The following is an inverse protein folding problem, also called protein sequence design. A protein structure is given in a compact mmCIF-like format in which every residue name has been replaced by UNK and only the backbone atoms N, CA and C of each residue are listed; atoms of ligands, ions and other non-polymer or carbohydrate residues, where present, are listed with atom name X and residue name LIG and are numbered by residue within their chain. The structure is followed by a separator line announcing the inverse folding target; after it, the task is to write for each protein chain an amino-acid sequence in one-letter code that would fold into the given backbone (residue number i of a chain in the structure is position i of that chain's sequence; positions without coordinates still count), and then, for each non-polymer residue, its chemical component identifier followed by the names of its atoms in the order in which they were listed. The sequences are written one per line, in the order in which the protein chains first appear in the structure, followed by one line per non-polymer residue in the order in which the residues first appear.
data_IF_120815189499
#
_entry.id   IF_120815189499
#
_cell.length_a   1.000
_cell.length_b   1.000
_cell.length_c   1.000
_cell.angle_alpha   90.00
_cell.angle_beta   90.00
_cell.angle_gamma   90.00
#
_symmetry.space_group_name_H-M   'P 1'
#
loop_
_entity.id
_entity.type
_entity.pdbx_description
1 polymer ?
#
# COMPACT_ATOMS: atom_id res chain seq x y z
N UNK A 1 18.79 -4.44 28.20
CA UNK A 1 17.69 -3.78 29.28
C UNK A 1 18.49 -2.93 30.07
N UNK A 2 17.37 -1.78 30.28
CA UNK A 2 17.63 -0.71 31.40
C UNK A 2 16.72 -1.80 32.58
N UNK A 3 17.48 -2.13 33.57
CA UNK A 3 16.76 -2.58 34.75
C UNK A 3 15.56 -1.98 35.56
N UNK A 4 15.19 -0.89 35.23
CA UNK A 4 13.84 -0.17 35.97
C UNK A 4 12.93 0.17 34.98
N UNK A 5 12.38 -0.33 34.73
CA UNK A 5 11.06 -0.32 33.49
C UNK A 5 10.99 1.03 32.89
N UNK A 6 12.11 1.27 32.46
CA UNK A 6 12.15 2.20 31.40
C UNK A 6 12.49 1.40 30.15
N UNK A 7 11.79 2.38 29.00
CA UNK A 7 11.98 2.52 27.48
C UNK A 7 12.78 3.24 27.17
N UNK A 8 13.38 2.69 25.90
CA UNK A 8 13.68 4.47 25.05
C UNK A 8 12.96 4.22 23.88
N UNK A 9 13.10 5.13 23.16
CA UNK A 9 12.84 5.83 21.50
C UNK A 9 12.53 4.19 20.52
N UNK A 10 14.08 3.96 20.75
CA UNK A 10 13.76 2.78 19.91
C UNK A 10 13.27 1.57 20.26
N UNK A 11 13.00 1.29 21.37
CA UNK A 11 12.17 0.41 22.37
C UNK A 11 11.11 0.26 21.87
N UNK A 12 10.51 1.67 21.81
CA UNK A 12 8.80 2.30 21.22
C UNK A 12 9.03 1.68 20.04
N UNK A 13 9.55 2.22 18.83
CA UNK A 13 9.92 1.98 18.35
C UNK A 13 9.94 0.33 17.42
N UNK A 14 10.71 -0.21 17.95
CA UNK A 14 10.59 -1.71 18.01
C UNK A 14 9.10 -2.26 18.02
N UNK A 15 8.57 -2.12 19.14
CA UNK A 15 7.35 -2.16 19.28
C UNK A 15 6.28 -1.91 18.67
N UNK A 16 6.13 -1.06 17.63
CA UNK A 16 5.55 -0.64 17.26
C UNK A 16 4.83 -0.28 16.17
N UNK A 17 6.29 0.24 15.40
CA UNK A 17 6.56 0.76 13.94
C UNK A 17 7.77 -0.13 13.14
N UNK A 18 8.19 -0.89 13.82
CA UNK A 18 9.50 -1.89 12.90
C UNK A 18 8.90 -3.13 12.24
N UNK A 19 7.34 -3.47 12.48
CA UNK A 19 6.34 -4.46 11.89
C UNK A 19 6.44 -3.89 9.90
N UNK A 20 5.91 -2.73 10.12
CA UNK A 20 5.98 -2.37 8.78
C UNK A 20 7.42 -1.36 8.27
N UNK A 21 7.90 -0.81 9.08
CA UNK A 21 9.22 0.21 8.60
C UNK A 21 10.17 -0.22 8.39
N UNK A 22 10.20 -1.93 9.31
CA UNK A 22 11.70 -2.28 9.36
C UNK A 22 12.75 -1.93 10.13
N UNK A 23 13.97 -2.72 10.71
CA UNK A 23 14.14 -2.98 12.35
C UNK A 23 15.17 -2.30 12.12
N UNK A 24 15.58 -1.77 10.59
CA UNK A 24 16.62 -1.08 10.44
C UNK A 24 16.28 0.59 9.85
N UNK A 25 14.94 0.63 9.75
CA UNK A 25 14.22 2.16 9.33
C UNK A 25 13.95 2.01 7.41
N UNK A 26 14.10 0.51 6.88
CA UNK A 26 14.60 0.40 5.12
C UNK A 26 13.17 0.48 4.81
N UNK A 27 12.20 0.08 5.37
CA UNK A 27 10.55 -0.03 4.72
C UNK A 27 10.63 -1.08 3.80
N UNK A 28 9.60 -1.04 3.07
CA UNK A 28 9.43 -2.78 2.33
C UNK A 28 10.46 -2.39 0.77
N UNK A 29 10.69 -3.18 0.50
CA UNK A 29 11.23 -3.41 -1.04
C UNK A 29 10.49 -2.67 -2.20
N UNK A 30 8.91 -3.10 -2.05
CA UNK A 30 7.69 -2.40 -3.01
C UNK A 30 7.63 -1.06 -2.70
N UNK A 31 7.81 -0.16 -1.72
CA UNK A 31 7.72 1.24 -1.54
C UNK A 31 6.21 1.13 -0.84
N UNK A 32 5.65 0.42 -0.38
CA UNK A 32 4.27 0.33 0.09
C UNK A 32 4.27 0.44 1.75
N UNK A 33 5.50 0.49 2.22
CA UNK A 33 5.60 0.94 3.16
C UNK A 33 7.31 1.78 3.46
N UNK A 34 6.81 3.15 3.65
CA UNK A 34 8.11 4.06 3.00
C UNK A 34 9.52 3.68 4.48
N UNK A 35 10.69 3.72 3.63
CA UNK A 35 11.71 3.73 4.41
C UNK A 35 11.50 4.91 5.28
N UNK A 36 12.07 5.12 6.90
CA UNK A 36 12.07 5.92 8.10
C UNK A 36 13.78 6.67 7.98
N UNK A 37 14.90 5.95 7.28
CA UNK A 37 16.27 5.76 7.29
C UNK A 37 15.69 7.36 6.86
N UNK A 38 16.93 8.39 6.74
CA UNK A 38 16.66 10.02 6.50
C UNK A 38 16.07 10.91 6.54
N UNK A 39 14.52 10.55 6.94
CA UNK A 39 13.47 11.13 7.28
C UNK A 39 13.44 12.53 7.63
N UNK A 40 15.00 12.73 8.10
CA UNK A 40 15.17 14.11 8.64
C UNK A 40 14.84 15.45 7.65
N UNK A 41 15.60 15.07 6.13
CA UNK A 41 15.34 15.21 4.95
C UNK A 41 14.45 15.49 4.66
N UNK A 42 13.20 14.71 5.03
CA UNK A 42 11.94 14.85 3.81
C UNK A 42 10.66 15.67 4.94
N UNK A 43 10.89 15.83 6.23
CA UNK A 43 9.69 15.78 6.86
C UNK A 43 10.52 16.36 8.25
N UNK A 44 9.53 17.42 8.71
CA UNK A 44 9.71 18.38 10.41
C UNK A 44 9.20 17.49 11.55
N UNK A 45 9.84 17.29 12.84
CA UNK A 45 9.42 16.67 14.24
C UNK A 45 8.42 17.07 13.68
N UNK A 46 7.59 17.86 13.83
CA UNK A 46 5.65 18.08 14.11
C UNK A 46 5.14 17.46 13.48
N UNK A 47 5.66 17.43 12.07
CA UNK A 47 4.69 16.89 11.36
C UNK A 47 4.39 15.04 11.00
N UNK A 48 5.92 14.76 11.31
CA UNK A 48 6.50 13.32 12.06
C UNK A 48 5.15 12.93 13.39
N UNK A 49 4.83 13.47 14.20
CA UNK A 49 4.59 13.63 15.46
C UNK A 49 2.75 13.54 15.28
N UNK A 50 2.67 14.40 14.35
CA UNK A 50 0.76 14.43 13.91
C UNK A 50 0.59 13.39 13.30
N UNK A 51 1.53 13.03 12.47
CA UNK A 51 1.09 11.60 11.54
C UNK A 51 1.46 10.10 12.39
N UNK A 52 1.99 10.09 13.10
CA UNK A 52 2.20 9.08 14.49
C UNK A 52 0.79 9.38 15.21
N UNK A 53 0.01 10.20 15.90
CA UNK A 53 -0.78 10.51 16.41
C UNK A 53 -2.30 10.20 15.58
N UNK A 54 -2.26 10.54 14.32
CA UNK A 54 -3.36 10.43 13.28
C UNK A 54 -3.85 8.93 12.35
N UNK A 55 -2.27 8.74 12.27
CA UNK A 55 -1.88 8.11 10.89
C UNK A 55 -2.09 8.79 9.78
N UNK A 56 -1.81 7.76 8.48
CA UNK A 56 -2.00 8.43 7.46
C UNK A 56 -1.88 7.15 6.19
N UNK A 57 -3.03 7.29 5.42
CA UNK A 57 -3.22 6.57 4.52
C UNK A 57 -3.15 4.64 5.18
N UNK A 58 -2.47 3.97 5.12
CA UNK A 58 -2.35 2.70 5.47
C UNK A 58 -1.78 2.97 6.75
N UNK A 59 -0.77 3.99 7.44
CA UNK A 59 -0.23 3.85 8.67
C UNK A 59 -1.39 4.11 9.98
N UNK A 60 -1.71 3.03 10.31
CA UNK A 60 -2.73 3.34 11.71
C UNK A 60 -2.46 4.35 12.97
N UNK A 61 -3.57 4.99 13.78
CA UNK A 61 -3.21 5.75 14.56
C UNK A 61 -2.49 5.34 15.92
N UNK A 62 -1.78 5.83 16.00
CA UNK A 62 -1.14 6.02 17.48
C UNK A 62 -1.36 6.44 18.45
N UNK A 63 -2.25 7.20 18.48
CA UNK A 63 -2.75 8.13 19.21
C UNK A 63 -3.39 7.60 20.74
N UNK A 64 -3.33 6.68 21.27
CA UNK A 64 -2.95 5.48 22.12
C UNK A 64 -1.24 5.96 22.93
N UNK A 65 -0.51 6.58 22.34
CA UNK A 65 1.14 6.68 23.35
C UNK A 65 0.92 8.10 23.02
N UNK A 66 1.55 7.86 24.47
CA UNK A 66 1.21 9.37 25.29
C UNK A 66 2.43 10.55 24.96
N UNK A 67 2.62 11.94 24.93
CA UNK A 67 3.41 12.31 24.61
C UNK A 67 4.59 12.70 24.34
N UNK A 68 5.47 12.04 25.73
CA UNK A 68 6.21 11.64 25.63
C UNK A 68 6.92 10.50 24.93
N UNK A 69 6.28 9.69 24.72
CA UNK A 69 6.19 8.13 24.15
C UNK A 69 6.41 8.76 22.58
N UNK A 70 5.46 9.59 21.99
CA UNK A 70 5.59 10.27 20.44
C UNK A 70 7.18 10.97 20.60
N UNK A 71 7.49 11.70 21.39
CA UNK A 71 8.32 12.46 21.20
C UNK A 71 10.03 11.45 21.31
N UNK A 72 9.76 10.44 22.26
CA UNK A 72 11.05 9.47 22.31
C UNK A 72 10.87 8.77 20.90
N UNK A 73 10.14 8.44 19.95
CA UNK A 73 10.31 7.83 18.44
C UNK A 73 10.44 8.88 17.74
N UNK A 74 10.11 9.95 18.05
CA UNK A 74 10.64 10.90 17.19
C UNK A 74 11.99 11.58 17.49
N UNK A 75 12.42 11.53 17.97
CA UNK A 75 13.99 11.63 18.73
C UNK A 75 14.84 10.54 18.00
N UNK A 76 14.53 8.93 17.64
CA UNK A 76 15.27 8.19 17.45
C UNK A 76 15.23 8.53 16.12
N UNK A 77 13.96 8.23 15.33
CA UNK A 77 13.93 8.54 14.23
C UNK A 77 14.53 9.44 13.42
N UNK A 78 15.37 11.23 14.12
CA UNK A 78 15.86 11.95 13.68
C UNK A 78 17.48 11.56 14.30
N UNK A 79 17.43 10.68 15.04
CA UNK A 79 19.09 10.58 15.09
C UNK A 79 19.32 10.81 16.34
N UNK A 80 18.32 11.25 16.92
CA UNK A 80 18.77 12.17 18.49
C UNK A 80 18.66 10.92 19.48
N UNK A 81 19.73 9.92 19.26
CA UNK A 81 19.90 9.06 20.26
C UNK A 81 20.33 9.95 22.08
N UNK A 82 19.26 10.21 22.52
CA UNK A 82 19.15 10.51 23.74
C UNK A 82 18.75 8.66 24.08
N UNK A 83 19.79 8.52 25.49
CA UNK A 83 19.07 7.84 26.61
C UNK A 83 18.14 8.54 27.07
N UNK A 84 17.11 8.65 26.98
CA UNK A 84 15.68 9.01 27.47
C UNK A 84 15.03 7.85 27.86
N UNK A 85 15.13 7.64 29.15
CA UNK A 85 14.38 6.51 29.20
C UNK A 85 12.82 6.84 29.86
N UNK A 86 12.09 6.48 29.40
CA UNK A 86 10.55 6.64 29.55
C UNK A 86 10.35 5.60 30.71
N UNK A 87 9.56 5.91 31.32
CA UNK A 87 8.86 5.35 32.70
C UNK A 87 7.55 4.85 32.46
N UNK A 88 7.17 3.05 32.19
CA UNK A 88 6.05 2.71 31.55
C UNK A 88 5.41 2.28 32.41
N UNK A 89 4.29 1.73 32.86
CA UNK A 89 3.70 1.12 33.67
C UNK A 89 4.25 -0.56 33.19
N UNK A 90 4.42 -0.79 34.69
CA UNK A 90 4.85 -2.22 34.65
C UNK A 90 4.43 -3.61 33.39
N UNK A 91 3.72 -3.61 33.35
CA UNK A 91 3.07 -4.23 32.56
C UNK A 91 3.35 -3.70 31.08
N UNK A 92 3.60 -2.72 30.84
CA UNK A 92 3.95 -2.13 29.34
C UNK A 92 5.46 -2.30 29.23
N UNK A 93 6.20 -2.10 30.41
CA UNK A 93 7.69 -1.91 30.22
C UNK A 93 8.15 -3.82 30.63
N UNK A 94 7.28 -4.96 30.32
CA UNK A 94 7.72 -5.98 30.23
C UNK A 94 7.25 -6.21 28.79
N UNK A 95 6.34 -6.35 28.51
CA UNK A 95 5.81 -6.03 26.91
C UNK A 95 6.96 -5.76 25.84
N UNK A 96 7.43 -4.28 25.94
CA UNK A 96 8.30 -3.55 25.41
C UNK A 96 9.62 -4.29 25.77
N UNK A 97 10.26 -4.82 26.60
CA UNK A 97 11.37 -5.53 27.08
C UNK A 97 11.26 -6.60 26.16
N UNK A 98 10.33 -7.35 26.11
CA UNK A 98 10.10 -8.58 25.18
C UNK A 98 10.02 -8.69 24.11
N UNK A 99 9.59 -7.20 23.21
CA UNK A 99 9.70 -6.76 21.89
C UNK A 99 11.26 -6.62 21.58
N UNK A 100 11.85 -6.12 22.81
CA UNK A 100 13.06 -5.04 22.49
C UNK A 100 13.94 -6.27 22.30
N UNK A 101 14.19 -7.53 23.28
CA UNK A 101 15.42 -8.39 23.40
C UNK A 101 14.52 -9.40 22.43
N UNK A 102 13.47 -10.12 22.06
CA UNK A 102 13.48 -10.76 20.97
C UNK A 102 14.07 -10.86 20.14
N UNK A 103 14.64 -12.51 19.17
CA UNK A 103 14.99 -12.37 18.16
C UNK A 103 14.18 -13.13 17.47
N UNK A 104 13.33 -12.70 17.38
CA UNK A 104 12.22 -13.13 16.73
C UNK A 104 11.27 -11.73 16.78
N UNK A 105 11.30 -11.49 15.26
CA UNK A 105 10.43 -10.04 15.19
C UNK A 105 9.76 -10.22 13.74
N UNK A 106 9.04 -9.82 13.19
CA UNK A 106 8.14 -9.16 11.85
C UNK A 106 9.11 -8.38 10.95
N UNK A 107 9.82 -9.36 10.11
CA UNK A 107 10.32 -8.58 9.10
C UNK A 107 9.86 -7.63 7.75
N UNK A 108 8.40 -7.57 7.84
CA UNK A 108 7.69 -6.76 6.90
C UNK A 108 6.91 -7.85 6.29
N UNK A 109 6.23 -7.45 5.16
CA UNK A 109 5.45 -8.13 4.49
C UNK A 109 6.24 -8.09 2.56
N UNK A 110 7.38 -9.29 3.53
CA UNK A 110 8.16 -9.99 1.56
C UNK A 110 7.57 -10.16 1.06
N UNK A 111 7.73 -9.85 -0.69
CA UNK A 111 7.28 -10.30 -1.45
C UNK A 111 8.12 -11.41 -1.80
N UNK A 112 8.15 -12.71 -2.22
CA UNK A 112 8.77 -13.78 -3.11
C UNK A 112 8.68 -13.52 -4.21
N UNK A 113 10.30 -13.11 -4.54
CA UNK A 113 10.58 -12.67 -6.23
C UNK A 113 11.06 -13.66 -6.97
N UNK A 114 11.28 -14.09 -8.03
CA UNK A 114 12.31 -14.83 -8.67
C UNK A 114 13.50 -13.67 -8.92
N UNK A 115 14.94 -14.13 -9.61
CA UNK A 115 15.56 -13.55 -10.13
C UNK A 115 15.76 -12.31 -11.17
N UNK A 116 14.61 -12.03 -11.80
CA UNK A 116 13.97 -11.14 -12.95
C UNK A 116 13.14 -10.10 -12.08
N UNK A 117 13.26 -10.53 -11.16
CA UNK A 117 12.04 -9.73 -10.30
C UNK A 117 10.70 -9.87 -10.29
N UNK A 118 10.38 -10.70 -10.85
CA UNK A 118 8.83 -11.51 -11.41
C UNK A 118 8.11 -12.23 -9.83
N UNK A 119 7.38 -12.48 -9.32
CA UNK A 119 6.47 -13.39 -8.44
C UNK A 119 6.95 -14.87 -8.54
N UNK A 120 7.94 -15.52 -7.79
CA UNK A 120 7.86 -16.55 -7.49
C UNK A 120 7.32 -17.85 -7.37
N UNK A 121 6.03 -17.57 -7.95
CA UNK A 121 4.34 -18.27 -8.29
C UNK A 121 4.60 -18.71 -9.46
N UNK A 122 3.64 -19.66 -10.50
CA UNK A 122 3.09 -20.01 -11.22
C UNK A 122 2.15 -18.67 -11.88
N UNK A 123 2.50 -17.87 -12.70
CA UNK A 123 0.95 -16.78 -13.08
C UNK A 123 -0.24 -17.50 -13.27
N UNK A 124 -1.61 -16.72 -13.34
CA UNK A 124 -1.59 -15.18 -13.02
C UNK A 124 -0.98 -14.88 -11.66
N UNK A 125 -0.09 -13.51 -11.94
CA UNK A 125 -0.19 -13.01 -10.87
C UNK A 125 -1.25 -12.22 -10.00
N UNK A 126 -2.03 -11.84 -11.05
CA UNK A 126 -3.50 -10.82 -10.68
C UNK A 126 -4.38 -11.55 -11.68
N UNK A 127 -5.86 -11.17 -11.28
CA UNK A 127 -7.06 -11.63 -11.74
C UNK A 127 -7.49 -10.70 -11.19
N UNK A 128 -8.95 -10.29 -12.11
CA UNK A 128 -10.25 -9.90 -12.00
C UNK A 128 -11.12 -10.57 -11.95
N UNK A 129 -12.36 -10.91 -11.30
CA UNK A 129 -13.15 -12.28 -10.95
C UNK A 129 -14.54 -12.04 -10.56
N UNK A 130 -15.53 -12.84 -11.33
CA UNK A 130 -16.65 -12.17 -10.92
C UNK A 130 -17.02 -13.65 -10.03
N UNK A 131 -17.56 -13.03 -9.03
CA UNK A 131 -18.00 -14.40 -8.20
C UNK A 131 -19.38 -13.92 -7.86
N UNK A 132 -20.38 -15.41 -8.17
CA UNK A 132 -21.79 -15.24 -7.87
C UNK A 132 -22.10 -15.69 -6.47
N UNK A 133 -22.88 -14.56 -6.14
CA UNK A 133 -23.11 -14.58 -4.69
C UNK A 133 -23.87 -15.31 -4.40
N UNK A 134 -24.82 -16.18 -5.47
CA UNK A 134 -26.11 -16.97 -4.72
C UNK A 134 -25.70 -18.35 -4.43
N UNK A 135 -24.55 -18.88 -5.43
CA UNK A 135 -23.92 -20.43 -5.79
C UNK A 135 -22.66 -20.08 -4.94
N UNK A 136 -21.73 -18.97 -4.61
CA UNK A 136 -20.76 -18.86 -3.97
C UNK A 136 -19.29 -19.51 -5.10
N UNK A 137 -19.82 -19.65 -6.52
CA UNK A 137 -18.77 -20.22 -7.65
C UNK A 137 -18.14 -18.51 -8.42
N UNK A 138 -16.78 -19.00 -8.92
CA UNK A 138 -16.36 -17.66 -10.13
C UNK A 138 -16.91 -17.88 -11.00
N UNK A 139 -17.62 -17.06 -11.72
CA UNK A 139 -18.60 -17.02 -13.25
C UNK A 139 -17.47 -17.02 -13.96
N UNK A 140 -16.50 -15.67 -14.21
CA UNK A 140 -14.97 -15.96 -14.29
C UNK A 140 -14.15 -15.07 -14.20
N UNK A 141 -13.04 -15.84 -14.88
CA UNK A 141 -12.01 -14.99 -13.90
C UNK A 141 -10.55 -14.69 -15.24
N UNK A 142 -10.49 -13.67 -15.37
CA UNK A 142 -9.04 -13.00 -16.62
C UNK A 142 -7.73 -12.39 -15.68
N UNK A 143 -6.91 -12.39 -16.30
CA UNK A 143 -5.59 -12.01 -15.67
C UNK A 143 -5.85 -9.67 -15.76
N UNK A 144 -5.63 -9.90 -14.84
CA UNK A 144 -5.53 -8.14 -14.84
C UNK A 144 -4.30 -7.51 -14.46
N UNK A 145 -3.49 -6.52 -15.35
CA UNK A 145 -2.18 -6.50 -16.07
C UNK A 145 -1.79 -6.97 -16.40
N UNK A 146 -0.62 -6.74 -17.24
CA UNK A 146 0.75 -6.82 -17.95
C UNK A 146 1.94 -6.75 -17.63
N UNK A 147 3.32 -7.76 -18.05
CA UNK A 147 4.50 -7.23 -18.23
C UNK A 147 4.36 -7.28 -19.90
N UNK A 148 4.46 -6.19 -20.44
CA UNK A 148 5.10 -5.85 -21.68
C UNK A 148 5.99 -6.77 -22.88
N UNK A 149 6.95 -6.50 -21.62
CA UNK A 149 8.30 -7.41 -21.86
C UNK A 149 8.19 -8.63 -22.18
N UNK A 150 7.43 -9.64 -20.80
CA UNK A 150 6.94 -11.12 -21.55
C UNK A 150 6.07 -11.44 -22.14
N UNK A 151 4.92 -10.49 -23.02
CA UNK A 151 4.04 -10.82 -23.83
C UNK A 151 4.94 -10.84 -25.11
N UNK A 152 5.49 -9.84 -25.28
CA UNK A 152 6.76 -9.48 -26.19
C UNK A 152 7.14 -10.52 -26.34
N UNK A 153 7.93 -11.07 -25.52
CA UNK A 153 8.30 -12.78 -25.66
C UNK A 153 7.31 -14.08 -25.85
N UNK A 154 6.27 -13.64 -26.19
CA UNK A 154 5.49 -14.91 -26.07
C UNK A 154 4.51 -15.62 -25.32
N UNK A 155 4.82 -15.11 -23.81
CA UNK A 155 4.14 -15.35 -22.88
C UNK A 155 3.16 -15.13 -22.69
N UNK A 156 1.81 -15.52 -22.56
CA UNK A 156 0.42 -14.96 -22.33
C UNK A 156 0.49 -13.62 -21.11
N UNK A 157 -0.49 -12.87 -21.43
CA UNK A 157 -0.39 -12.18 -20.41
C UNK A 157 -0.61 -12.76 -19.08
N UNK A 158 -0.19 -12.24 -17.81
CA UNK A 158 0.28 -12.93 -16.21
C UNK A 158 -0.52 -12.42 -15.59
N UNK A 159 -1.00 -11.27 -15.52
CA UNK A 159 -1.51 -9.93 -14.58
C UNK A 159 0.01 -9.46 -13.98
N UNK A 160 -0.55 -8.42 -13.38
CA UNK A 160 0.31 -8.01 -12.17
C UNK A 160 -0.28 -7.62 -10.83
N UNK A 161 0.85 -7.85 -10.17
CA UNK A 161 0.41 -6.82 -8.74
C UNK A 161 -0.66 -5.99 -8.86
N UNK A 162 -2.07 -6.17 -7.89
CA UNK A 162 -2.99 -5.04 -8.53
C UNK A 162 -3.62 -4.33 -7.15
N UNK A 163 -3.81 -3.03 -7.09
CA UNK A 163 -4.25 -2.42 -5.95
C UNK A 163 -5.29 -1.27 -6.56
N UNK A 164 -6.15 -1.43 -5.98
CA UNK A 164 -7.47 -0.33 -6.21
C UNK A 164 -8.28 -1.22 -6.53
N UNK A 165 -9.98 -0.70 -6.50
CA UNK A 165 -11.41 -1.18 -6.90
C UNK A 165 -11.40 -1.04 -8.14
N UNK A 166 -12.48 -1.74 -8.67
CA UNK A 166 -13.67 -1.36 -9.46
C UNK A 166 -14.51 -0.42 -9.58
N UNK A 167 -15.10 0.04 -10.43
CA UNK A 167 -16.43 0.27 -10.54
C UNK A 167 -17.55 -0.10 -11.33
N UNK A 168 -18.71 -0.61 -11.14
CA UNK A 168 -19.90 -1.29 -12.40
C UNK A 168 -20.82 -0.25 -12.62
N UNK A 169 -21.15 -0.33 -14.18
CA UNK A 169 -22.14 0.86 -14.45
C UNK A 169 -23.45 -0.11 -14.12
N UNK A 170 -24.67 0.66 -14.29
CA UNK A 170 -25.57 -0.14 -14.68
C UNK A 170 -26.12 -0.69 -15.89
N UNK A 171 -25.14 -0.19 -16.99
CA UNK A 171 -24.91 -0.74 -18.15
C UNK A 171 -24.35 -2.24 -18.75
N UNK A 172 -23.38 -2.52 -17.59
CA UNK A 172 -22.72 -3.66 -17.68
C UNK A 172 -21.26 -3.16 -17.93
N UNK A 173 -20.66 -2.47 -17.99
CA UNK A 173 -19.34 -1.83 -17.89
C UNK A 173 -18.83 -1.94 -16.59
N UNK A 174 -17.33 -2.37 -16.45
CA UNK A 174 -16.57 -2.26 -15.52
C UNK A 174 -15.75 -1.91 -15.66
N UNK A 175 -15.48 -0.65 -14.66
CA UNK A 175 -14.12 0.09 -14.73
C UNK A 175 -12.90 -0.05 -13.64
N UNK A 176 -11.75 -0.13 -14.24
CA UNK A 176 -10.73 -0.92 -13.37
C UNK A 176 -9.49 -0.18 -13.41
N UNK A 177 -8.46 0.40 -12.61
CA UNK A 177 -6.71 1.15 -12.91
C UNK A 177 -6.37 0.64 -12.05
N UNK A 178 -6.15 -0.97 -11.68
CA UNK A 178 -5.63 -1.61 -10.19
C UNK A 178 -4.44 -1.90 -10.58
N UNK A 179 -3.64 -2.32 -12.07
CA UNK A 179 -2.54 -2.90 -12.11
C UNK A 179 -1.35 -2.06 -12.01
N UNK A 180 -0.21 -2.98 -11.80
CA UNK A 180 1.15 -2.23 -11.87
C UNK A 180 1.46 -1.78 -13.21
N UNK A 181 0.92 -1.95 -14.50
CA UNK A 181 1.07 -1.27 -15.70
C UNK A 181 0.37 0.05 -16.03
N UNK A 182 0.18 0.50 -14.97
CA UNK A 182 -0.66 1.59 -15.19
C UNK A 182 -1.57 1.87 -16.18
N UNK A 183 -2.73 0.54 -16.56
CA UNK A 183 -3.87 1.05 -17.38
C UNK A 183 -5.00 1.12 -16.84
N UNK A 184 -5.64 2.46 -17.51
CA UNK A 184 -7.29 2.04 -16.95
C UNK A 184 -7.98 1.30 -17.78
N UNK A 185 -8.86 0.36 -17.59
CA UNK A 185 -9.78 -0.61 -18.28
C UNK A 185 -11.37 -0.68 -18.18
N UNK A 186 -11.82 -0.99 -19.04
CA UNK A 186 -13.52 -0.82 -19.31
C UNK A 186 -13.15 -2.57 -19.93
N UNK A 187 -14.13 -2.98 -18.60
CA UNK A 187 -14.83 -4.76 -18.51
C UNK A 187 -16.01 -5.03 -19.24
N UNK A 188 -16.30 -5.68 -20.13
CA UNK A 188 -17.80 -6.46 -19.99
C UNK A 188 -18.07 -7.20 -18.84
N UNK A 189 -19.27 -6.96 -17.68
CA UNK A 189 -19.47 -7.82 -16.38
C UNK A 189 -19.56 -8.73 -16.37
N UNK A 190 -20.39 -9.27 -17.89
CA UNK A 190 -20.75 -10.85 -17.78
C UNK A 190 -19.79 -11.85 -18.54
N UNK A 191 -19.10 -11.40 -19.39
CA UNK A 191 -17.80 -12.20 -19.50
C UNK A 191 -16.03 -11.49 -19.67
N UNK A 192 -15.63 -10.27 -18.66
CA UNK A 192 -14.40 -10.14 -18.31
C UNK A 192 -13.80 -9.66 -19.55
N UNK A 193 -14.38 -9.64 -20.86
CA UNK A 193 -13.75 -9.03 -21.94
C UNK A 193 -13.60 -7.62 -22.16
N UNK A 194 -11.81 -7.44 -22.15
CA UNK A 194 -11.65 -5.76 -22.29
C UNK A 194 -12.52 -5.08 -23.34
N UNK A 195 -13.01 -4.29 -23.19
CA UNK A 195 -13.63 -3.25 -24.23
C UNK A 195 -12.87 -1.88 -24.55
N UNK A 196 -12.19 -1.70 -23.34
CA UNK A 196 -11.30 -0.59 -23.77
C UNK A 196 -10.80 -0.12 -22.86
N UNK A 197 -9.46 0.66 -23.40
CA UNK A 197 -8.26 0.99 -22.07
C UNK A 197 -7.20 1.57 -22.77
N UNK A 198 -6.75 2.51 -21.49
CA UNK A 198 -6.11 4.13 -22.18
C UNK A 198 -4.57 3.64 -20.79
N UNK A 199 -3.55 3.95 -21.10
CA UNK A 199 -2.05 4.38 -20.44
C UNK A 199 -2.65 5.56 -19.60
N UNK A 200 -2.33 5.69 -18.54
CA UNK A 200 -2.22 6.56 -17.51
C UNK A 200 -0.99 7.47 -17.63
N UNK A 201 -0.68 8.84 -16.89
CA UNK A 201 0.47 9.27 -16.56
C UNK A 201 0.81 8.90 -15.20
N UNK A 202 0.49 8.42 -14.96
CA UNK A 202 0.76 7.20 -13.59
C UNK A 202 -0.16 6.56 -12.75
N UNK A 203 0.14 5.37 -11.99
CA UNK A 203 -0.67 4.03 -11.41
C UNK A 203 -1.84 4.93 -10.79
N UNK A 204 -3.47 4.41 -11.53
CA UNK A 204 -4.23 4.36 -11.05
C UNK A 204 -4.84 4.15 -9.31
N UNK A 205 -4.59 2.92 -9.15
CA UNK A 205 -4.49 2.68 -7.38
C UNK A 205 -5.61 3.19 -6.49
N UNK A 206 -6.93 3.33 -7.20
CA UNK A 206 -7.91 4.01 -6.34
C UNK A 206 -9.19 3.11 -7.26
N UNK A 207 -10.15 3.57 -6.43
CA UNK A 207 -11.68 3.02 -7.00
C UNK A 207 -11.93 3.91 -7.66
N UNK A 208 -12.18 3.93 -9.00
CA UNK A 208 -12.86 5.15 -9.95
C UNK A 208 -14.29 5.46 -9.84
N UNK A 209 -14.54 6.82 -9.94
CA UNK A 209 -16.12 7.35 -9.50
C UNK A 209 -16.35 7.36 -10.99
N UNK A 210 -18.07 7.61 -11.07
CA UNK A 210 -19.35 8.15 -11.80
C UNK A 210 -19.55 9.10 -11.54
N UNK A 211 -20.21 9.78 -12.37
CA UNK A 211 -21.05 11.20 -12.15
C UNK A 211 -21.80 11.67 -13.33
N UNK A 212 -22.82 11.87 -13.62
CA UNK A 212 -23.38 12.84 -14.52
C UNK A 212 -23.08 14.12 -14.52
N UNK A 213 -23.49 14.76 -15.64
CA UNK A 213 -23.17 16.01 -16.12
C UNK A 213 -24.33 16.20 -17.35
N UNK A 214 -25.37 16.78 -17.38
CA UNK A 214 -26.42 17.27 -18.23
C UNK A 214 -26.70 16.15 -18.99
N UNK A 215 -27.17 14.88 -18.35
CA UNK A 215 -27.46 13.69 -18.83
C UNK A 215 -26.58 12.61 -19.54
N UNK A 216 -25.03 13.41 -19.18
CA UNK A 216 -23.64 12.59 -20.06
C UNK A 216 -23.27 11.99 -18.78
N UNK A 217 -23.22 10.50 -18.82
CA UNK A 217 -22.57 9.83 -17.73
C UNK A 217 -20.79 9.98 -18.13
N UNK A 218 -20.38 10.14 -16.98
CA UNK A 218 -18.77 10.20 -17.05
C UNK A 218 -18.18 9.15 -15.96
N UNK A 219 -16.84 8.72 -16.26
CA UNK A 219 -16.11 8.00 -14.80
C UNK A 219 -14.26 8.82 -14.86
N UNK A 220 -14.45 8.89 -13.57
CA UNK A 220 -12.96 9.28 -13.35
C UNK A 220 -12.50 8.62 -12.57
N UNK A 221 -10.89 8.98 -12.63
CA UNK A 221 -10.02 7.97 -12.02
C UNK A 221 -8.70 9.39 -11.44
N UNK A 222 -8.38 9.21 -10.31
CA UNK A 222 -7.33 9.69 -9.75
C UNK A 222 -5.90 8.72 -10.04
N UNK A 223 -5.19 9.14 -11.17
CA UNK A 223 -3.47 8.96 -11.49
C UNK A 223 -3.07 9.00 -9.97
N UNK A 224 -2.57 8.69 -9.01
CA UNK A 224 -1.77 9.17 -7.80
C UNK A 224 -0.25 8.24 -7.96
N UNK A 225 -0.90 7.06 -8.23
CA UNK A 225 0.83 6.19 -8.30
C UNK A 225 1.08 5.64 -6.91
N UNK A 226 2.66 5.99 -7.85
CA UNK A 226 3.40 5.72 -6.07
C UNK A 226 3.37 4.61 -5.33
N UNK A 227 2.61 3.56 -5.48
CA UNK A 227 2.62 2.15 -5.09
C UNK A 227 3.39 0.91 -6.36
N UNK A 228 3.99 0.13 -5.41
CA UNK A 228 4.47 -0.95 -6.03
C UNK A 228 5.77 -0.77 -7.17
N UNK A 229 6.44 0.36 -6.96
CA UNK A 229 7.35 0.95 -7.44
C UNK A 229 7.28 1.60 -9.22
N UNK A 230 6.46 1.92 -9.13
CA UNK A 230 5.72 2.65 -9.94
C UNK A 230 5.59 4.68 -9.41
N UNK A 231 5.97 5.62 -10.52
CA UNK A 231 5.61 6.87 -10.64
C UNK A 231 4.88 7.46 -9.63
N UNK A 232 5.03 8.39 -9.04
CA UNK A 232 3.53 9.02 -8.48
C UNK A 232 3.71 10.11 -9.58
N UNK A 233 2.29 10.66 -9.11
CA UNK A 233 1.90 11.65 -10.05
C UNK A 233 0.06 12.08 -9.20
N UNK A 234 -0.16 13.30 -9.41
CA UNK A 234 -1.44 14.21 -9.32
C UNK A 234 -2.31 14.28 -10.10
N UNK A 235 -2.62 13.63 -11.16
CA UNK A 235 -3.71 14.29 -11.98
C UNK A 235 -4.86 13.10 -11.78
N UNK A 236 -6.12 14.19 -11.93
CA UNK A 236 -7.21 13.65 -12.26
C UNK A 236 -7.37 13.36 -13.71
N UNK A 237 -8.28 11.72 -14.18
CA UNK A 237 -8.69 11.94 -15.78
C UNK A 237 -9.95 10.81 -15.35
N UNK A 238 -10.95 12.07 -16.28
CA UNK A 238 -12.16 11.97 -16.22
C UNK A 238 -12.55 11.55 -18.08
N UNK A 239 -13.28 10.74 -18.28
CA UNK A 239 -13.48 9.70 -19.00
C UNK A 239 -14.94 9.73 -19.80
N UNK A 240 -15.79 10.35 -21.00
CA UNK A 240 -17.01 10.30 -21.22
C UNK A 240 -17.40 8.87 -21.58
N UNK A 241 -18.51 8.72 -21.54
CA UNK A 241 -19.47 7.43 -21.81
C UNK A 241 -19.81 7.76 -23.04
N UNK A 242 -19.83 6.88 -23.90
CA UNK A 242 -21.18 6.84 -25.22
C UNK A 242 -22.16 7.45 -25.30
N UNK A 243 -22.83 7.73 -26.01
CA UNK A 243 -24.55 7.47 -25.98
C UNK A 243 -25.57 6.79 -26.53
#
# INVERSE_FOLDING_TARGET
LNPDGATTGKGLYARYCAGCHGTGLEGSPTGDMPALAGLESRMTRDAVSEQIARGVGFMPSFGFLESDEVSAIVDFLFGEDEETSIELEEDEAELSAFFAGSPYGHTGYNRFFDQDGYPAVKPPWGTLNAINLYTGTIDWSVPLGEFPELTTRGIPQTGTENYGGPVVTSGGLLFIAASKDERFRAFDKDNGAVLWETQLPAGGYATPATYEVRGKQYVVIAAGGGKMGTKSGDAYLAFALPE
#
